data_IF_591710976090
#
_entry.id   IF_591710976090
#
_cell.length_a   1.000
_cell.length_b   1.000
_cell.length_c   1.000
_cell.angle_alpha   90.00
_cell.angle_beta   90.00
_cell.angle_gamma   90.00
#
_symmetry.space_group_name_H-M   'P 1'
#
loop_
_entity.id
_entity.type
_entity.pdbx_description
1 polymer ?
#
# COMPACT_ATOMS: atom_id res chain seq x y z
N UNK A 1 2.03 28.85 0.25
CA UNK A 1 3.19 28.35 -0.27
C UNK A 1 3.00 27.28 -0.94
N UNK A 2 3.53 27.48 -2.32
CA UNK A 2 3.41 26.61 -3.10
C UNK A 2 4.21 25.10 -2.52
N UNK A 3 3.63 24.12 -2.34
CA UNK A 3 4.37 23.06 -1.78
C UNK A 3 4.44 22.35 -3.56
N UNK A 4 5.36 22.59 -4.19
CA UNK A 4 5.79 22.32 -5.36
C UNK A 4 5.84 20.51 -4.58
N UNK A 5 5.01 19.32 -5.17
CA UNK A 5 5.32 18.46 -5.01
C UNK A 5 6.61 17.98 -5.85
N UNK A 6 7.45 16.94 -4.84
CA UNK A 6 8.67 16.33 -5.02
C UNK A 6 8.07 15.20 -6.46
N UNK A 7 8.40 15.55 -7.41
CA UNK A 7 7.99 14.17 -8.44
C UNK A 7 9.04 13.07 -8.25
N UNK A 8 9.55 12.59 -7.13
CA UNK A 8 11.21 11.92 -7.31
C UNK A 8 10.46 11.59 -6.07
N UNK A 9 9.76 12.30 -5.26
CA UNK A 9 9.19 11.30 -3.99
C UNK A 9 8.97 9.72 -3.80
N UNK A 10 8.96 8.85 -3.49
CA UNK A 10 8.44 7.47 -3.59
C UNK A 10 8.23 7.22 -2.40
N UNK A 11 6.92 6.17 -2.45
CA UNK A 11 5.89 6.10 -1.69
C UNK A 11 6.13 4.46 -1.67
N UNK A 12 5.76 3.61 -0.69
CA UNK A 12 5.94 2.15 -0.30
C UNK A 12 4.57 1.27 0.21
N UNK A 13 4.23 0.39 -0.48
CA UNK A 13 3.09 -0.27 0.52
C UNK A 13 4.00 -1.64 0.66
N UNK A 14 4.54 -2.14 1.51
CA UNK A 14 5.31 -3.32 1.99
C UNK A 14 4.14 -5.02 2.76
N UNK A 15 4.63 -5.81 2.55
CA UNK A 15 4.18 -6.78 3.16
C UNK A 15 5.46 -7.75 3.84
N UNK A 16 5.57 -8.20 4.98
CA UNK A 16 6.99 -8.92 5.48
C UNK A 16 6.72 -10.32 4.28
N UNK A 17 8.20 -10.78 4.40
CA UNK A 17 8.27 -12.01 3.77
C UNK A 17 7.85 -13.09 4.73
N UNK A 18 8.00 -12.79 5.94
CA UNK A 18 7.64 -14.09 6.76
C UNK A 18 7.33 -13.09 8.66
N UNK A 19 7.09 -13.93 9.49
CA UNK A 19 6.62 -13.82 10.65
C UNK A 19 7.98 -12.49 11.63
N UNK A 20 8.89 -13.00 11.00
CA UNK A 20 10.25 -12.67 11.81
C UNK A 20 10.52 -11.01 11.62
N UNK A 21 9.55 -10.56 10.33
CA UNK A 21 9.78 -9.44 9.41
C UNK A 21 8.82 -8.23 10.86
N UNK A 22 8.01 -8.49 10.79
CA UNK A 22 6.64 -8.19 11.19
C UNK A 22 7.37 -6.89 12.52
N UNK A 23 8.06 -6.91 13.07
CA UNK A 23 8.24 -6.19 14.15
C UNK A 23 8.98 -5.13 13.40
N UNK A 24 10.06 -5.43 12.34
CA UNK A 24 10.75 -4.05 11.49
C UNK A 24 9.91 -3.62 11.06
N UNK A 25 8.26 -3.97 10.43
CA UNK A 25 7.61 -3.18 9.59
C UNK A 25 7.09 -2.06 10.52
N UNK A 26 6.88 -2.22 11.62
CA UNK A 26 6.28 -1.28 12.71
C UNK A 26 7.26 -0.16 13.15
N UNK A 27 8.48 -0.90 12.71
CA UNK A 27 9.49 -0.10 13.56
C UNK A 27 9.97 1.27 12.46
N UNK A 28 9.33 0.93 11.53
CA UNK A 28 9.92 1.81 10.18
C UNK A 28 11.39 1.02 9.73
N UNK A 29 11.64 -0.01 10.38
CA UNK A 29 13.02 -0.98 9.75
C UNK A 29 13.15 -1.52 8.73
N UNK A 30 13.10 -0.94 7.12
CA UNK A 30 12.52 -1.17 6.09
C UNK A 30 13.67 -1.17 5.33
N UNK A 31 14.69 -0.32 5.34
CA UNK A 31 15.92 -0.02 5.00
C UNK A 31 16.70 -0.68 5.36
N UNK A 32 17.72 -0.97 4.37
CA UNK A 32 19.19 -1.61 4.39
C UNK A 32 19.80 -0.92 3.94
N UNK A 33 21.58 -0.57 3.84
CA UNK A 33 22.54 -0.19 3.21
C UNK A 33 22.44 0.01 1.55
N UNK A 34 21.90 -0.43 0.83
CA UNK A 34 21.22 -0.76 -0.44
C UNK A 34 20.14 -0.17 -0.91
N UNK A 35 19.46 0.23 0.22
CA UNK A 35 18.29 1.10 0.03
C UNK A 35 16.65 0.09 0.74
N UNK A 36 15.66 0.56 -0.06
CA UNK A 36 14.60 -0.92 0.20
C UNK A 36 14.65 -2.34 0.45
N UNK A 37 14.59 -2.56 1.98
CA UNK A 37 14.99 -3.88 1.80
C UNK A 37 14.10 -5.36 1.16
N UNK A 38 14.34 -5.29 -0.59
CA UNK A 38 13.31 -6.39 -0.57
C UNK A 38 14.31 -8.00 -0.83
N UNK A 39 14.94 -7.90 0.59
CA UNK A 39 15.32 -9.21 1.21
C UNK A 39 14.24 -9.89 1.97
N UNK A 40 13.84 -9.24 2.98
CA UNK A 40 13.07 -9.37 3.80
C UNK A 40 11.38 -8.84 4.06
N UNK A 41 10.85 -8.10 2.71
CA UNK A 41 9.60 -7.15 2.34
C UNK A 41 9.40 -7.71 1.04
N UNK A 42 8.32 -7.89 0.14
CA UNK A 42 7.47 -7.62 -0.97
C UNK A 42 7.05 -6.27 -1.32
N UNK A 43 7.57 -5.77 -2.25
CA UNK A 43 6.96 -3.90 -2.03
C UNK A 43 6.05 -3.37 -3.32
N UNK A 44 5.62 -2.67 -3.21
CA UNK A 44 4.81 -2.32 -4.56
C UNK A 44 5.61 -0.53 -4.14
N UNK A 45 6.27 0.14 -5.71
CA UNK A 45 6.46 1.47 -5.28
C UNK A 45 6.08 2.33 -6.08
N UNK A 46 5.70 3.63 -5.62
CA UNK A 46 5.14 4.52 -6.09
C UNK A 46 4.99 5.67 -5.81
N UNK A 47 4.71 7.09 -7.04
CA UNK A 47 5.76 8.29 -6.77
C UNK A 47 4.50 9.19 -6.34
N UNK A 48 4.78 10.10 -5.21
CA UNK A 48 4.03 11.37 -4.81
C UNK A 48 3.00 11.56 -5.72
N UNK A 49 3.13 11.95 -7.09
CA UNK A 49 2.17 12.43 -8.00
C UNK A 49 0.68 11.80 -8.17
N UNK A 50 1.06 9.91 -7.53
CA UNK A 50 0.02 8.94 -8.19
C UNK A 50 -0.69 8.49 -6.82
N UNK A 51 0.00 9.55 -5.81
CA UNK A 51 -0.88 9.44 -4.46
C UNK A 51 -2.30 9.40 -4.26
N UNK A 52 -2.10 11.04 -5.03
CA UNK A 52 -3.94 11.82 -5.34
C UNK A 52 -4.81 11.21 -6.20
N UNK A 53 -4.21 10.65 -6.93
CA UNK A 53 -5.55 9.29 -7.86
C UNK A 53 -5.82 8.42 -7.03
N UNK A 54 -4.72 7.63 -6.34
CA UNK A 54 -5.21 6.51 -4.95
C UNK A 54 -6.10 7.02 -4.23
N UNK A 55 -5.75 8.34 -3.72
CA UNK A 55 -6.84 9.06 -2.25
C UNK A 55 -8.24 9.45 -3.25
N UNK A 56 -8.11 9.88 -3.68
CA UNK A 56 -9.68 10.04 -4.65
C UNK A 56 -10.17 8.43 -5.24
N UNK A 57 -9.41 7.97 -5.83
CA UNK A 57 -10.39 6.13 -6.36
C UNK A 57 -10.01 5.02 -5.06
N UNK A 58 -9.78 5.09 -3.99
CA UNK A 58 -9.16 3.98 -3.41
C UNK A 58 -8.88 3.89 -2.03
N UNK A 59 -7.76 5.30 -1.55
CA UNK A 59 -7.73 5.47 -0.46
C UNK A 59 -8.93 6.08 0.84
N UNK A 60 -9.17 6.75 0.39
CA UNK A 60 -10.51 7.89 0.90
C UNK A 60 -11.47 6.34 1.26
N UNK A 61 -12.01 5.37 0.51
CA UNK A 61 -12.82 4.39 0.51
C UNK A 61 -12.64 3.36 1.26
N UNK A 62 -11.35 3.39 1.62
CA UNK A 62 -10.52 2.33 2.59
C UNK A 62 -10.79 3.19 3.61
N UNK A 63 -10.36 4.32 4.03
CA UNK A 63 -10.26 5.05 5.20
C UNK A 63 -11.48 5.06 6.01
N UNK A 64 -12.83 5.51 5.22
CA UNK A 64 -14.13 5.14 5.46
C UNK A 64 -14.62 3.63 6.13
N UNK A 65 -14.41 2.95 4.94
CA UNK A 65 -15.23 1.40 5.33
C UNK A 65 -13.64 0.95 6.23
N UNK A 66 -12.59 0.50 6.02
CA UNK A 66 -12.13 -0.06 7.30
C UNK A 66 -11.24 1.05 8.27
N UNK A 67 -11.52 2.17 8.65
CA UNK A 67 -11.37 3.11 9.81
C UNK A 67 -9.76 2.89 9.74
N UNK A 68 -9.06 2.70 8.54
CA UNK A 68 -7.66 2.75 8.41
C UNK A 68 -7.73 5.11 8.27
N UNK A 69 -6.42 5.18 8.89
CA UNK A 69 -6.12 6.29 8.61
C UNK A 69 -4.56 6.69 7.40
N UNK A 70 -5.13 6.13 6.27
CA UNK A 70 -4.02 6.41 5.22
C UNK A 70 -4.04 7.73 4.68
N UNK A 71 -3.06 8.79 4.64
CA UNK A 71 -2.98 9.88 4.36
C UNK A 71 -1.50 10.20 4.13
N UNK A 72 -0.94 11.28 2.98
CA UNK A 72 0.37 11.57 2.26
C UNK A 72 0.96 11.75 3.67
N UNK A 73 1.05 12.00 5.07
CA UNK A 73 1.64 12.68 6.36
C UNK A 73 1.88 11.37 7.26
N UNK A 74 1.22 10.27 7.50
CA UNK A 74 1.23 9.53 8.66
C UNK A 74 1.12 7.88 7.35
N UNK A 75 2.35 7.06 8.08
CA UNK A 75 2.24 6.01 8.05
C UNK A 75 0.64 4.92 8.47
N UNK A 76 0.81 3.87 7.82
CA UNK A 76 -0.51 3.10 8.91
C UNK A 76 -0.48 1.61 7.99
N UNK A 77 -1.10 1.18 9.15
CA UNK A 77 -0.46 -0.83 8.97
C UNK A 77 -2.36 -1.30 9.16
N UNK A 78 -2.20 -2.27 7.80
CA UNK A 78 -3.42 -2.68 7.89
C UNK A 78 -3.09 -3.92 8.25
N UNK A 79 -3.98 -3.91 9.73
CA UNK A 79 -3.40 -5.56 10.62
C UNK A 79 -4.52 -6.64 9.76
N UNK A 80 -3.98 -7.65 9.87
CA UNK A 80 -4.13 -9.41 9.32
C UNK A 80 -5.87 -8.83 9.03
N UNK A 81 -6.56 -9.03 10.46
CA UNK A 81 -7.80 -9.19 10.39
C UNK A 81 -8.66 -7.50 9.37
N UNK A 82 -8.39 -6.88 8.71
CA UNK A 82 -8.97 -5.95 8.01
C UNK A 82 -8.52 -6.15 6.49
N UNK A 83 -7.50 -7.33 6.62
CA UNK A 83 -7.20 -7.65 4.87
C UNK A 83 -8.42 -8.40 3.94
N UNK A 84 -9.02 -9.36 4.61
CA UNK A 84 -10.59 -9.52 3.37
C UNK A 84 -11.09 -8.35 3.11
N UNK A 85 -11.20 -7.70 4.06
CA UNK A 85 -12.34 -6.62 3.69
C UNK A 85 -11.62 -5.56 2.65
N UNK A 86 -10.14 -5.06 2.36
CA UNK A 86 -9.71 -4.29 2.25
C UNK A 86 -9.41 -4.77 0.60
N UNK A 87 -9.48 -6.51 0.49
CA UNK A 87 -9.51 -7.48 -0.87
C UNK A 87 -10.76 -7.15 -1.68
N UNK A 88 -11.87 -7.19 -0.70
CA UNK A 88 -13.34 -6.76 -1.42
C UNK A 88 -13.13 -5.77 -1.84
N UNK A 89 -13.14 -4.84 -1.69
CA UNK A 89 -12.88 -3.11 -2.25
C UNK A 89 -11.95 -3.01 -3.23
N UNK A 90 -10.56 -3.81 -3.24
CA UNK A 90 -9.81 -3.44 -4.26
C UNK A 90 -10.57 -4.06 -5.41
N UNK A 91 -11.32 -5.55 -4.92
CA UNK A 91 -12.12 -6.48 -6.06
C UNK A 91 -13.02 -4.82 -7.03
N UNK A 92 -13.72 -4.19 -5.69
CA UNK A 92 -15.11 -3.51 -6.73
C UNK A 92 -14.16 -2.68 -7.35
N UNK A 93 -12.95 -2.00 -6.85
CA UNK A 93 -12.60 -1.25 -7.41
C UNK A 93 -11.63 -0.98 -9.17
N UNK A 94 -11.59 -2.96 -8.91
CA UNK A 94 -10.76 -3.00 -10.29
C UNK A 94 -11.72 -3.26 -11.13
N UNK A 95 -12.89 -4.02 -10.96
CA UNK A 95 -13.98 -3.86 -11.46
C UNK A 95 -14.61 -2.59 -12.43
N UNK A 96 -14.59 -1.35 -11.14
CA UNK A 96 -14.98 -0.20 -11.84
C UNK A 96 -13.70 0.33 -12.38
N UNK A 97 -12.44 -0.18 -12.80
CA UNK A 97 -11.64 0.96 -13.00
C UNK A 97 -11.79 0.82 -15.11
N UNK A 98 -11.79 2.11 -15.20
CA UNK A 98 -11.85 2.72 -16.95
C UNK A 98 -10.59 1.96 -17.67
N UNK A 99 -11.05 0.76 -18.26
CA UNK A 99 -9.83 0.03 -19.40
C UNK A 99 -8.76 0.80 -20.06
N UNK A 100 -8.84 2.22 -19.83
CA UNK A 100 -7.82 3.39 -20.41
C UNK A 100 -6.98 3.99 -18.88
N UNK A 101 -7.28 3.10 -17.99
CA UNK A 101 -6.56 3.63 -16.86
C UNK A 101 -5.87 2.53 -16.48
N UNK A 102 -4.40 2.36 -17.08
CA UNK A 102 -3.67 1.42 -17.15
C UNK A 102 -3.29 1.33 -15.94
N UNK A 103 -2.25 2.43 -15.46
CA UNK A 103 -1.64 2.33 -14.53
C UNK A 103 -2.59 2.16 -12.94
N UNK A 104 -3.57 2.97 -12.58
CA UNK A 104 -4.52 2.51 -12.17
C UNK A 104 -5.21 1.29 -11.08
N UNK A 105 -5.39 0.60 -12.99
CA UNK A 105 -5.81 -1.00 -12.55
C UNK A 105 -4.22 -2.08 -12.22
N UNK A 106 -2.91 -1.35 -13.17
CA UNK A 106 -1.91 -2.14 -12.69
C UNK A 106 -1.48 -2.23 -11.07
N UNK A 107 -1.63 -1.00 -10.81
CA UNK A 107 -1.25 -0.62 -8.95
C UNK A 107 -2.54 -1.70 -8.48
N UNK A 108 -3.73 -1.61 -8.58
CA UNK A 108 -4.58 -1.88 -7.92
C UNK A 108 -4.85 -3.71 -7.79
N UNK A 109 -3.80 -4.33 -9.36
CA UNK A 109 -3.62 -6.07 -9.66
C UNK A 109 -2.68 -6.13 -8.56
N UNK A 110 -1.18 -5.20 -8.33
CA UNK A 110 -0.26 -5.70 -7.85
C UNK A 110 -0.88 -5.65 -5.99
N UNK A 111 -1.55 -4.29 -6.12
CA UNK A 111 -1.84 -4.02 -4.40
C UNK A 111 -2.42 -5.79 -3.73
N UNK A 112 -3.39 -6.21 -4.93
CA UNK A 112 -4.18 -7.34 -4.63
C UNK A 112 -3.59 -8.54 -4.28
N UNK A 113 -2.56 -8.57 -5.24
CA UNK A 113 -1.57 -9.85 -5.04
C UNK A 113 -0.65 -9.92 -3.98
N UNK A 114 -0.35 -8.54 -3.38
CA UNK A 114 0.09 -8.24 -1.78
C UNK A 114 -0.66 -8.65 -0.72
N UNK A 115 -1.97 -8.45 -0.98
CA UNK A 115 -3.00 -8.49 0.24
C UNK A 115 -3.63 -10.14 -0.24
N UNK A 116 -3.23 -10.69 -0.87
CA UNK A 116 -3.97 -12.27 -1.30
C UNK A 116 -2.43 -13.29 -0.64
N UNK A 117 -1.12 -12.46 -0.40
CA UNK A 117 -0.09 -13.26 0.07
C UNK A 117 -0.22 -12.85 1.38
N UNK A 118 -0.35 -11.91 1.78
CA UNK A 118 -0.40 -11.29 3.59
C UNK A 118 -1.85 -11.91 3.88
N UNK A 119 -2.99 -12.21 3.58
CA UNK A 119 -3.74 -12.91 3.95
C UNK A 119 -3.34 -14.16 3.79
N UNK A 120 -2.99 -15.27 3.53
CA UNK A 120 -2.72 -16.61 2.68
C UNK A 120 -1.44 -17.07 4.29
N UNK A 121 -0.42 -15.58 4.61
CA UNK A 121 0.25 -16.28 5.21
C UNK A 121 -0.36 -15.81 6.49
N UNK A 122 -1.48 -14.54 6.99
CA UNK A 122 -0.87 -13.66 8.32
C UNK A 122 -0.86 -12.83 8.76
N UNK A 123 -0.18 -11.80 7.52
CA UNK A 123 1.02 -10.81 7.51
C UNK A 123 0.42 -9.31 7.79
N UNK A 124 0.84 -8.46 8.42
CA UNK A 124 -0.04 -7.15 8.17
C UNK A 124 0.78 -6.62 6.88
N UNK A 125 -0.03 -5.61 6.46
CA UNK A 125 0.74 -4.72 5.28
C UNK A 125 0.64 -3.15 5.36
N UNK A 126 1.94 -2.56 5.35
CA UNK A 126 2.70 -1.33 5.59
C UNK A 126 2.28 -0.16 4.33
N UNK A 127 1.93 0.92 4.64
CA UNK A 127 1.71 1.51 3.83
C UNK A 127 2.78 3.03 4.44
N UNK A 128 4.03 3.38 3.70
CA UNK A 128 4.55 4.38 3.88
C UNK A 128 4.64 5.46 3.21
N UNK A 129 4.25 6.21 3.11
CA UNK A 129 4.34 7.75 2.65
C UNK A 129 5.29 9.05 2.88
#
# INVERSE_FOLDING_TARGET
MNTLLDPDHHYYILVPLSNQFIERLYRYDIYNNSGLDTDSFLSITFYEAFYYELELKLFHILNINCHLNISMYEDEVIEPILIPKVISILHSAINNTDPEDEYFYNFCTKFLQLLTYAQDNNLPVGLYF
#
